data_IF_957310119865
#
_entry.id   IF_957310119865
#
_cell.length_a   1.000
_cell.length_b   1.000
_cell.length_c   1.000
_cell.angle_alpha   90.00
_cell.angle_beta   90.00
_cell.angle_gamma   90.00
#
_symmetry.space_group_name_H-M   'P 1'
#
loop_
_entity.id
_entity.type
_entity.pdbx_description
1 polymer ?
#
# COMPACT_ATOMS: atom_id res chain seq x y z
N UNK A 1 -6.11 19.05 15.13
CA UNK A 1 -5.46 18.15 14.27
C UNK A 1 -6.65 17.50 13.25
N UNK A 2 -6.51 17.10 12.12
CA UNK A 2 -7.48 15.66 11.61
C UNK A 2 -6.87 15.11 11.59
N UNK A 3 -7.95 14.08 11.96
CA UNK A 3 -7.41 12.34 12.13
C UNK A 3 -8.08 11.34 11.24
N UNK A 4 -8.18 10.62 10.53
CA UNK A 4 -8.70 9.64 9.30
C UNK A 4 -7.48 7.81 9.78
N UNK A 5 -8.97 6.96 9.90
CA UNK A 5 -8.51 5.72 10.17
C UNK A 5 -8.28 4.72 9.00
N UNK A 6 -7.42 3.95 8.70
CA UNK A 6 -7.51 2.94 7.69
C UNK A 6 -7.62 1.50 8.28
N UNK A 7 -7.51 0.23 7.60
CA UNK A 7 -7.71 -0.80 8.39
C UNK A 7 -6.09 -1.28 8.01
N UNK A 8 -5.38 -1.62 9.48
CA UNK A 8 -4.11 -1.68 9.90
C UNK A 8 -3.65 -3.15 9.40
N UNK A 9 -4.47 -3.79 8.76
CA UNK A 9 -4.34 -5.35 8.30
C UNK A 9 -2.89 -5.54 7.62
N UNK A 10 -2.01 -6.39 7.81
CA UNK A 10 -1.07 -6.66 6.67
C UNK A 10 0.07 -5.19 5.98
N UNK A 11 -0.45 -3.98 7.00
CA UNK A 11 0.76 -2.83 6.46
C UNK A 11 1.97 -3.06 7.08
N UNK A 12 2.37 -3.24 8.04
CA UNK A 12 3.39 -4.12 8.43
C UNK A 12 3.71 -5.52 8.22
N UNK A 13 3.14 -6.25 7.61
CA UNK A 13 3.80 -7.36 7.19
C UNK A 13 3.89 -7.84 5.31
N UNK A 14 3.88 -6.79 5.08
CA UNK A 14 3.79 -6.92 2.96
C UNK A 14 4.90 -5.42 2.98
N UNK A 15 6.05 -5.59 2.19
CA UNK A 15 6.55 -4.87 1.81
C UNK A 15 6.04 -3.73 0.60
N UNK A 16 6.86 -2.54 1.20
CA UNK A 16 6.01 -1.40 0.39
C UNK A 16 6.04 -1.42 -0.78
N UNK A 17 6.86 -2.02 -1.44
CA UNK A 17 7.43 -2.48 -2.85
C UNK A 17 6.73 -3.42 -3.64
N UNK A 18 5.75 -4.10 -2.93
CA UNK A 18 4.94 -4.81 -3.10
C UNK A 18 5.69 -6.43 -3.77
N UNK A 19 6.73 -6.53 -3.08
CA UNK A 19 7.25 -7.30 -3.46
C UNK A 19 7.06 -8.73 -2.59
N UNK A 20 5.94 -8.80 -1.59
CA UNK A 20 5.44 -9.90 -0.78
C UNK A 20 5.68 -9.57 0.33
N UNK A 21 5.03 -10.61 1.51
CA UNK A 21 5.91 -10.58 2.72
C UNK A 21 7.28 -10.43 3.31
N UNK A 22 7.00 -9.74 4.38
CA UNK A 22 8.38 -9.27 4.92
C UNK A 22 8.85 -10.44 6.02
N UNK A 23 10.10 -10.74 6.19
CA UNK A 23 10.84 -11.65 6.94
C UNK A 23 11.21 -10.50 8.06
N UNK A 24 11.34 -10.76 9.33
CA UNK A 24 11.47 -9.97 10.16
C UNK A 24 13.05 -10.48 11.00
N UNK A 25 13.40 -9.64 12.10
CA UNK A 25 14.47 -10.29 12.96
C UNK A 25 14.43 -10.24 13.89
N UNK A 26 14.92 -10.42 15.05
CA UNK A 26 14.62 -11.36 16.24
C UNK A 26 14.14 -9.75 16.48
N UNK A 27 14.29 -8.77 16.82
CA UNK A 27 14.29 -7.77 17.61
C UNK A 27 12.90 -6.77 16.56
N UNK A 28 12.36 -7.33 16.17
CA UNK A 28 11.66 -6.93 14.90
C UNK A 28 11.24 -5.34 14.38
N UNK A 29 12.52 -5.09 14.58
CA UNK A 29 12.58 -3.69 13.99
C UNK A 29 13.28 -3.40 12.50
N UNK A 30 13.50 -4.57 12.19
CA UNK A 30 13.96 -4.77 10.47
C UNK A 30 13.43 -5.75 10.13
N UNK A 31 12.93 -5.48 8.75
CA UNK A 31 12.21 -6.39 7.65
C UNK A 31 13.02 -6.52 6.66
N UNK A 32 13.20 -7.70 6.23
CA UNK A 32 13.77 -8.11 4.94
C UNK A 32 12.73 -8.69 3.97
N UNK A 33 12.92 -7.72 2.85
CA UNK A 33 12.24 -8.15 1.68
C UNK A 33 12.49 -9.19 0.80
N UNK A 34 11.74 -9.78 0.22
CA UNK A 34 11.32 -10.86 -1.27
C UNK A 34 12.81 -11.08 -1.50
N UNK A 35 12.92 -9.34 -2.28
CA UNK A 35 13.96 -8.54 -2.99
C UNK A 35 15.67 -8.89 -2.14
N UNK A 36 15.90 -9.08 -0.91
CA UNK A 36 17.01 -8.93 -0.12
C UNK A 36 17.22 -7.43 0.23
N UNK A 37 16.66 -7.01 -0.20
CA UNK A 37 16.29 -5.19 0.40
C UNK A 37 15.87 -5.69 2.19
N UNK A 38 16.44 -4.60 2.85
CA UNK A 38 16.81 -5.08 4.32
C UNK A 38 15.99 -3.36 4.76
N UNK A 39 15.23 -3.17 4.85
CA UNK A 39 14.03 -2.18 5.91
C UNK A 39 13.66 -1.46 7.19
N UNK A 40 13.62 -0.72 7.88
CA UNK A 40 13.31 -0.57 9.18
C UNK A 40 11.09 -0.65 8.98
N UNK A 41 11.10 -1.87 10.21
CA UNK A 41 9.71 -2.33 9.77
C UNK A 41 8.90 -1.18 10.24
N UNK A 42 9.07 -0.28 11.26
CA UNK A 42 7.96 0.35 11.16
C UNK A 42 7.80 1.71 9.96
N UNK A 43 8.95 1.74 9.39
CA UNK A 43 9.17 3.09 8.41
C UNK A 43 8.20 2.48 6.85
N UNK A 44 8.62 0.97 6.49
CA UNK A 44 7.91 0.35 5.96
C UNK A 44 6.02 0.74 6.19
N UNK A 45 5.76 0.19 7.08
CA UNK A 45 4.33 -0.17 7.72
C UNK A 45 3.97 1.52 7.60
N UNK A 46 4.77 2.53 7.99
CA UNK A 46 3.95 3.75 7.75
C UNK A 46 3.81 4.39 6.64
N UNK A 47 4.53 3.87 5.36
CA UNK A 47 4.46 3.67 3.59
C UNK A 47 3.27 3.21 3.60
N UNK A 48 3.08 2.24 3.42
CA UNK A 48 1.59 1.35 3.52
C UNK A 48 0.48 1.71 4.37
N UNK A 49 0.41 2.27 5.57
CA UNK A 49 -0.40 3.33 6.15
C UNK A 49 -0.75 4.52 5.39
N UNK A 50 -0.21 5.28 5.14
CA UNK A 50 0.03 6.38 4.22
C UNK A 50 -0.50 6.02 2.70
N UNK A 51 -0.09 5.47 1.62
CA UNK A 51 -0.67 4.94 1.01
C UNK A 51 -2.09 4.44 0.59
N UNK A 52 -2.61 3.76 1.95
CA UNK A 52 -3.56 3.09 1.92
C UNK A 52 -4.71 4.42 2.16
N UNK A 53 -4.35 5.31 2.93
CA UNK A 53 -5.12 6.73 2.95
C UNK A 53 -6.03 7.23 1.63
N UNK A 54 -4.44 7.59 1.17
CA UNK A 54 -4.58 7.84 -0.44
C UNK A 54 -5.16 7.40 -1.45
N UNK A 55 -5.11 6.28 -1.22
CA UNK A 55 -5.92 5.17 -2.00
C UNK A 55 -7.23 5.54 -1.66
N UNK A 56 -7.58 5.08 -0.48
CA UNK A 56 -8.91 5.37 -0.09
C UNK A 56 -9.70 6.75 -0.54
N UNK A 57 -8.84 7.54 -0.22
CA UNK A 57 -9.53 8.83 -0.48
C UNK A 57 -9.65 9.41 -1.87
N UNK A 58 -8.75 9.02 -2.78
CA UNK A 58 -8.81 8.93 -3.92
C UNK A 58 -10.21 8.18 -4.38
N UNK A 59 -10.14 7.21 -4.52
CA UNK A 59 -11.41 6.45 -4.75
C UNK A 59 -12.89 6.74 -4.28
N UNK A 60 -13.07 7.88 -3.23
CA UNK A 60 -14.52 8.34 -2.40
C UNK A 60 -14.69 9.00 -3.52
N UNK A 61 -13.59 10.52 -3.89
CA UNK A 61 -13.48 11.09 -5.04
C UNK A 61 -14.59 11.35 -6.07
N UNK A 62 -14.48 9.71 -6.82
CA UNK A 62 -14.49 9.57 -8.32
C UNK A 62 -16.09 8.51 -7.89
N UNK A 63 -16.53 8.39 -9.24
CA UNK A 63 -17.40 7.76 -9.75
C UNK A 63 -16.71 5.99 -9.70
N UNK A 64 -17.46 5.25 -9.48
CA UNK A 64 -17.34 3.98 -9.11
C UNK A 64 -16.92 3.50 -10.37
N UNK A 65 -17.93 3.99 -11.68
CA UNK A 65 -17.23 3.35 -12.96
C UNK A 65 -15.64 3.87 -13.40
N UNK A 66 -15.33 5.18 -12.79
CA UNK A 66 -13.90 5.20 -13.32
C UNK A 66 -13.07 4.51 -12.26
N UNK A 67 -13.37 4.27 -10.97
CA UNK A 67 -12.86 3.42 -10.14
C UNK A 67 -12.47 2.40 -10.41
N UNK A 68 -13.46 1.28 -11.19
CA UNK A 68 -13.34 -0.05 -11.57
C UNK A 68 -12.58 0.16 -13.26
N UNK A 69 -12.66 0.89 -13.42
CA UNK A 69 -11.91 1.36 -15.09
C UNK A 69 -9.93 1.41 -14.10
N UNK A 70 -10.15 2.22 -13.18
CA UNK A 70 -8.92 1.96 -12.67
C UNK A 70 -8.70 0.72 -11.88
N UNK A 71 -9.42 -0.13 -11.61
CA UNK A 71 -8.52 -1.47 -10.97
C UNK A 71 -8.78 -2.39 -12.02
N UNK A 72 -9.35 -2.58 -12.84
CA UNK A 72 -8.48 -2.94 -14.13
C UNK A 72 -7.17 -2.94 -14.86
N UNK A 73 -7.10 -1.84 -14.78
CA UNK A 73 -5.39 -1.36 -15.26
C UNK A 73 -4.86 -1.67 -14.09
N UNK A 74 -5.10 -1.62 -12.47
CA UNK A 74 -4.29 -1.80 -11.13
C UNK A 74 -4.86 -2.86 -10.83
N UNK A 75 -5.06 -4.05 -10.89
CA UNK A 75 -5.66 -4.93 -10.50
C UNK A 75 -5.25 -5.05 -8.49
N UNK A 76 -4.19 -4.74 -7.76
CA UNK A 76 -3.64 -4.39 -6.35
C UNK A 76 -4.69 -3.56 -6.02
N UNK A 77 -5.37 -2.84 -6.47
CA UNK A 77 -6.20 -2.06 -5.68
C UNK A 77 -7.56 -2.72 -5.12
N UNK A 78 -7.80 -3.88 -6.05
CA UNK A 78 -9.11 -4.63 -5.39
C UNK A 78 -9.36 -5.06 -4.11
N UNK A 79 -8.01 -5.58 -3.29
CA UNK A 79 -7.85 -6.07 -2.34
C UNK A 79 -7.28 -4.86 -1.31
N UNK A 80 -7.99 -3.95 -0.52
CA UNK A 80 -7.43 -2.98 0.49
C UNK A 80 -6.92 -3.57 1.34
N UNK A 81 -6.74 -4.51 1.92
CA UNK A 81 -5.96 -5.47 2.83
C UNK A 81 -4.39 -5.95 2.39
N UNK A 82 -4.26 -5.42 1.15
CA UNK A 82 -3.17 -5.86 0.29
C UNK A 82 -2.63 -4.64 -0.14
N UNK A 83 -2.92 -3.61 -0.47
CA UNK A 83 -2.61 -2.52 -0.96
C UNK A 83 -1.47 -1.89 -0.24
N UNK A 84 -0.28 -1.90 -0.74
CA UNK A 84 1.28 -1.02 -0.80
C UNK A 84 1.32 -0.03 -0.91
N UNK A 85 2.33 0.88 -0.61
CA UNK A 85 3.05 2.18 -1.27
C UNK A 85 3.06 1.63 -3.11
N UNK A 86 3.63 0.50 -3.75
CA UNK A 86 3.84 0.67 -5.10
C UNK A 86 2.14 0.37 -5.53
N UNK A 87 1.24 -0.07 -4.78
CA UNK A 87 -0.15 0.05 -5.56
C UNK A 87 -0.54 1.74 -5.37
N UNK A 88 0.12 2.29 -4.97
CA UNK A 88 -0.33 3.96 -4.72
C UNK A 88 0.47 4.39 -6.27
N UNK A 89 1.56 3.97 -6.03
CA UNK A 89 2.53 4.37 -6.99
C UNK A 89 1.42 4.34 -8.80
N UNK A 90 1.84 2.77 -8.81
CA UNK A 90 0.69 2.27 -9.82
C UNK A 90 -0.83 3.09 -10.09
N UNK A 91 -1.36 3.32 -8.60
CA UNK A 91 -2.52 3.90 -9.25
C UNK A 91 -2.44 5.13 -9.98
N UNK A 92 -1.10 6.00 -9.39
CA UNK A 92 -0.80 7.62 -10.34
C UNK A 92 -0.84 7.40 -11.06
N UNK A 93 0.25 6.40 -12.03
CA UNK A 93 0.87 6.66 -12.93
C UNK A 93 -0.38 6.28 -14.27
N UNK A 94 -1.59 5.69 -13.63
CA UNK A 94 -2.89 5.10 -14.50
C UNK A 94 -3.53 6.20 -14.45
N UNK A 95 -3.42 6.94 -13.80
CA UNK A 95 -4.21 8.43 -13.53
C UNK A 95 -3.83 9.27 -14.94
N UNK A 96 -2.88 9.23 -14.61
CA UNK A 96 -1.56 10.44 -15.53
C UNK A 96 -1.58 9.52 -17.34
N UNK A 97 -2.12 8.87 -17.73
CA UNK A 97 -2.83 8.07 -18.97
C UNK A 97 -4.11 7.85 -18.71
#
# INVERSE_FOLDING_TARGET
MRISRINARNTSALAFDGSGIVQRNAKKDLATFTTGKVYHADLQASYNIGARYFIRAFQKSISEKKWLTLQAKVPELSKRTEQTLSSFISLNQALET
#
